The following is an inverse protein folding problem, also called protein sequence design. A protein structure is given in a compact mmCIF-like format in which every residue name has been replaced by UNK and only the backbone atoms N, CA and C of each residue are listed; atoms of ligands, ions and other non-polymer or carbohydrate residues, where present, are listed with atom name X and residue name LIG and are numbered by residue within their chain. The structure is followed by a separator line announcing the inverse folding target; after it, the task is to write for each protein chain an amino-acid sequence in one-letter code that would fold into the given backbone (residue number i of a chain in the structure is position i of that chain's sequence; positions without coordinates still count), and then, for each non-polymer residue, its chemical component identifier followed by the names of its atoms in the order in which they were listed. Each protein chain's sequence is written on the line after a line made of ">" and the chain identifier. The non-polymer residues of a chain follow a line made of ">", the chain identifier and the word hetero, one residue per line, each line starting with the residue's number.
data_IF_940163241120
#
_entry.id   IF_940163241120
#
_cell.length_a   1.000
_cell.length_b   1.000
_cell.length_c   1.000
_cell.angle_alpha   90.00
_cell.angle_beta   90.00
_cell.angle_gamma   90.00
#
_symmetry.space_group_name_H-M   'P 1'
#
loop_
_entity.id
_entity.type
_entity.pdbx_description
1 polymer ?
#
# COMPACT_ATOMS: atom_id res chain seq x y z
N UNK A 1 7.37 -20.19 8.37
CA UNK A 1 6.54 -20.44 9.29
C UNK A 1 6.40 -21.52 9.89
N UNK A 2 6.68 -21.53 11.75
CA UNK A 2 6.50 -22.45 12.21
C UNK A 2 5.21 -22.81 12.89
N UNK A 3 4.99 -23.91 13.30
CA UNK A 3 3.25 -24.45 14.05
C UNK A 3 2.96 -23.29 14.74
N UNK A 4 4.19 -22.75 15.19
CA UNK A 4 3.83 -22.11 16.93
C UNK A 4 3.57 -20.81 16.69
N UNK A 5 4.02 -20.29 15.39
CA UNK A 5 3.41 -19.22 14.95
C UNK A 5 2.19 -18.97 14.47
N UNK A 6 1.51 -20.05 13.49
CA UNK A 6 0.07 -20.24 12.99
C UNK A 6 -0.98 -20.10 14.30
N UNK A 7 -0.61 -20.62 15.39
CA UNK A 7 -1.39 -20.66 16.20
C UNK A 7 -1.41 -19.51 17.55
N UNK A 8 -0.06 -18.68 17.26
CA UNK A 8 -0.25 -17.37 18.13
C UNK A 8 -1.34 -16.22 16.93
N UNK A 9 -0.88 -16.53 15.77
CA UNK A 9 -1.95 -15.36 15.00
C UNK A 9 -3.25 -16.00 15.08
N UNK A 10 -3.93 -17.45 14.80
CA UNK A 10 -5.17 -17.69 15.24
C UNK A 10 -5.63 -17.34 16.35
N UNK A 11 -5.38 -17.32 17.95
CA UNK A 11 -5.73 -16.72 18.88
C UNK A 11 -5.55 -15.46 18.49
N UNK A 12 -4.75 -14.82 17.72
CA UNK A 12 -4.47 -13.04 17.91
C UNK A 12 -5.93 -12.91 17.35
N UNK A 13 -6.28 -13.65 16.26
CA UNK A 13 -7.63 -13.17 15.40
C UNK A 13 -8.59 -13.49 16.31
N UNK A 14 -8.51 -14.50 17.12
CA UNK A 14 -9.89 -14.74 17.69
C UNK A 14 -9.89 -13.59 19.06
N UNK A 15 -9.03 -12.98 19.69
CA UNK A 15 -9.23 -11.86 19.92
C UNK A 15 -9.65 -10.83 19.85
N UNK A 16 -9.35 -10.42 18.62
CA UNK A 16 -9.82 -9.66 17.69
C UNK A 16 -11.03 -9.30 17.09
N UNK A 17 -11.37 -10.95 16.27
CA UNK A 17 -12.46 -10.71 15.87
C UNK A 17 -14.35 -10.71 16.60
N UNK A 18 -13.42 -11.45 18.38
CA UNK A 18 -14.73 -11.59 19.09
C UNK A 18 -15.90 -13.06 19.04
N UNK A 19 -17.03 -12.37 19.35
CA UNK A 19 -17.98 -13.39 19.28
C UNK A 19 -18.49 -14.23 18.20
N UNK A 20 -17.62 -13.76 17.06
CA UNK A 20 -17.62 -14.46 15.92
C UNK A 20 -16.56 -15.28 15.16
N UNK A 21 -15.23 -14.94 16.00
CA UNK A 21 -14.13 -15.00 15.37
C UNK A 21 -14.07 -16.86 14.63
N UNK A 22 -14.69 -17.74 15.48
CA UNK A 22 -14.44 -19.69 15.36
C UNK A 22 -15.20 -19.20 13.67
N UNK A 23 -16.20 -18.91 13.56
CA UNK A 23 -17.01 -19.06 12.31
C UNK A 23 -16.27 -18.20 11.10
N UNK A 24 -15.92 -17.56 11.55
CA UNK A 24 -14.89 -16.50 10.54
C UNK A 24 -13.59 -17.26 9.80
N UNK A 25 -12.69 -17.59 11.34
CA UNK A 25 -11.74 -18.19 10.86
C UNK A 25 -11.87 -19.88 10.32
N UNK A 26 -13.59 -20.64 10.31
CA UNK A 26 -13.73 -22.25 9.61
C UNK A 26 -13.84 -21.72 8.27
N UNK A 27 -14.55 -20.34 7.58
CA UNK A 27 -14.85 -20.34 6.71
C UNK A 27 -13.37 -19.64 5.52
N UNK A 28 -12.69 -18.78 6.57
CA UNK A 28 -11.11 -18.62 6.13
C UNK A 28 -10.57 -20.10 5.59
N UNK A 29 -10.46 -21.43 6.30
CA UNK A 29 -9.59 -22.39 6.11
C UNK A 29 -10.52 -23.08 5.28
N UNK A 30 -11.54 -23.09 5.16
CA UNK A 30 -12.43 -23.72 4.17
C UNK A 30 -12.30 -23.08 2.64
N UNK A 31 -11.68 -22.16 2.91
CA UNK A 31 -11.35 -21.64 1.66
C UNK A 31 -9.92 -21.80 1.32
N UNK A 32 -9.06 -22.21 2.13
CA UNK A 32 -7.69 -22.94 1.97
C UNK A 32 -6.93 -21.24 2.35
N UNK A 33 -7.11 -20.67 2.85
CA UNK A 33 -7.13 -19.29 3.40
C UNK A 33 -6.34 -19.30 5.18
N UNK A 34 -5.28 -18.93 5.09
CA UNK A 34 -4.41 -18.81 6.48
C UNK A 34 -4.28 -17.40 6.99
N UNK A 35 -4.50 -17.78 8.47
CA UNK A 35 -4.74 -16.10 9.23
C UNK A 35 -3.05 -16.35 9.80
N UNK A 36 -2.05 -15.31 9.42
CA UNK A 36 -1.13 -14.26 10.15
C UNK A 36 -1.06 -13.74 10.86
N UNK A 37 0.16 -13.28 11.35
CA UNK A 37 0.18 -12.11 12.15
C UNK A 37 1.01 -11.20 11.38
N UNK A 38 0.30 -10.02 10.93
CA UNK A 38 1.07 -8.64 10.22
C UNK A 38 2.63 -8.63 10.74
N UNK A 39 3.24 -9.00 11.93
CA UNK A 39 4.32 -8.91 12.62
C UNK A 39 5.27 -10.14 11.86
N UNK A 40 4.97 -11.81 11.67
CA UNK A 40 5.34 -12.25 11.14
C UNK A 40 5.57 -12.76 9.77
N UNK A 41 4.80 -11.46 9.10
CA UNK A 41 5.45 -11.08 7.22
C UNK A 41 6.56 -10.27 7.05
N UNK A 42 7.33 -10.72 6.00
CA UNK A 42 8.20 -10.15 6.38
C UNK A 42 7.78 -8.63 5.36
N UNK A 43 8.26 -7.36 6.13
CA UNK A 43 7.91 -5.93 5.88
C UNK A 43 7.84 -5.76 4.34
N UNK A 44 6.19 -5.93 3.71
CA UNK A 44 5.85 -5.83 2.65
C UNK A 44 5.43 -3.90 2.76
N UNK A 45 6.31 -3.54 1.59
CA UNK A 45 6.28 -2.67 1.58
C UNK A 45 5.59 -2.27 0.07
N UNK A 46 4.26 -2.34 -0.12
CA UNK A 46 4.14 -2.08 -1.27
C UNK A 46 4.59 -1.39 -2.15
N UNK A 47 5.26 -1.86 -3.28
CA UNK A 47 5.44 -0.81 -4.26
C UNK A 47 4.22 -0.27 -5.43
N UNK A 48 4.05 0.65 -6.01
CA UNK A 48 3.20 0.98 -6.86
C UNK A 48 3.95 1.68 -8.12
N UNK A 49 4.43 0.52 -9.48
CA UNK A 49 5.27 1.27 -10.09
C UNK A 49 4.38 1.52 -11.75
N UNK A 50 5.25 2.69 -12.48
CA UNK A 50 4.29 2.98 -13.64
C UNK A 50 3.04 4.27 -13.43
N UNK A 51 3.12 4.35 -12.20
CA UNK A 51 1.99 5.19 -12.15
C UNK A 51 1.91 6.90 -12.48
N UNK A 52 1.40 7.47 -12.99
CA UNK A 52 0.64 8.95 -12.82
C UNK A 52 0.36 9.28 -11.56
N UNK A 53 0.92 10.19 -11.56
CA UNK A 53 1.04 10.95 -10.53
C UNK A 53 0.08 12.10 -10.83
N UNK A 54 -0.84 12.58 -10.03
CA UNK A 54 -1.33 14.22 -9.99
C UNK A 54 -1.34 14.96 -8.74
N UNK A 55 -0.73 15.73 -8.38
CA UNK A 55 -0.98 16.67 -7.65
C UNK A 55 -1.86 17.86 -7.91
N UNK A 56 -2.95 18.19 -6.59
CA UNK A 56 -3.64 19.60 -6.62
C UNK A 56 -2.89 20.71 -6.40
N UNK A 57 -2.46 21.54 -7.25
CA UNK A 57 -1.86 22.85 -7.34
C UNK A 57 -2.93 23.91 -6.05
N UNK A 58 -2.31 25.06 -5.63
CA UNK A 58 -1.08 24.30 -4.96
C UNK A 58 -1.00 23.19 -4.03
N UNK A 59 0.02 22.36 -4.00
CA UNK A 59 0.34 21.13 -3.16
C UNK A 59 1.19 21.33 -2.20
N UNK A 60 0.20 21.07 -0.74
CA UNK A 60 1.18 21.63 0.40
C UNK A 60 2.26 20.38 1.22
N UNK A 61 1.59 19.11 0.67
CA UNK A 61 2.31 17.91 0.88
C UNK A 61 1.33 17.36 2.23
N UNK A 62 0.05 17.96 2.38
CA UNK A 62 -0.64 17.37 3.83
C UNK A 62 -1.81 17.17 2.41
N UNK A 63 -2.59 17.55 1.60
CA UNK A 63 -3.51 16.78 0.57
C UNK A 63 -3.39 16.02 0.13
N UNK A 64 -4.06 15.13 -0.02
CA UNK A 64 -3.92 13.47 -0.93
C UNK A 64 -3.20 13.97 -2.48
N UNK A 65 -2.74 12.91 -2.54
CA UNK A 65 -2.05 13.18 -4.15
C UNK A 65 -3.14 11.79 -4.78
N UNK A 66 -3.22 12.05 -6.49
CA UNK A 66 -3.62 11.09 -7.13
C UNK A 66 -3.00 10.06 -8.12
N UNK A 67 -2.67 8.82 -7.91
CA UNK A 67 -1.36 7.76 -8.50
C UNK A 67 -2.68 7.20 -9.46
N UNK A 68 -2.64 7.06 -10.78
CA UNK A 68 -3.37 6.85 -11.38
C UNK A 68 -2.17 5.37 -12.55
N UNK A 69 -2.94 4.12 -12.39
CA UNK A 69 -2.18 2.90 -13.14
C UNK A 69 -2.40 3.03 -14.10
N UNK A 70 -1.29 3.42 -15.72
CA UNK A 70 -1.96 3.57 -17.15
C UNK A 70 -2.43 1.99 -17.99
N UNK A 71 -3.37 1.46 -18.13
CA UNK A 71 -3.75 0.27 -18.85
C UNK A 71 -3.96 -0.60 -17.68
N UNK A 72 -5.06 -0.44 -16.98
CA UNK A 72 -6.19 -0.96 -15.97
C UNK A 72 -7.49 -0.49 -16.34
N UNK A 73 -8.57 -1.39 -16.85
CA UNK A 73 -9.11 -1.29 -17.90
C UNK A 73 -10.43 -0.60 -16.88
N UNK A 74 -10.46 -0.46 -15.52
CA UNK A 74 -10.88 -0.11 -14.66
C UNK A 74 -10.63 1.37 -14.14
N UNK A 75 -9.44 2.09 -14.68
CA UNK A 75 -8.83 3.13 -14.31
C UNK A 75 -8.55 3.40 -12.98
N UNK A 76 -7.62 2.70 -12.54
CA UNK A 76 -7.31 2.31 -10.82
C UNK A 76 -6.99 3.88 -10.63
N UNK A 77 -7.82 4.51 -9.75
CA UNK A 77 -7.69 5.83 -9.27
C UNK A 77 -7.04 5.83 -8.24
N UNK A 78 -5.78 5.75 -7.64
CA UNK A 78 -5.62 5.55 -5.85
C UNK A 78 -5.56 7.05 -5.08
N UNK A 79 -6.25 6.83 -4.57
CA UNK A 79 -5.78 8.47 -3.50
C UNK A 79 -5.01 8.15 -2.25
N UNK A 80 -3.98 8.43 -2.45
CA UNK A 80 -2.65 8.01 -1.15
C UNK A 80 -2.30 9.52 -0.50
N UNK A 81 -2.66 9.33 0.70
CA UNK A 81 -1.38 10.16 1.90
C UNK A 81 0.14 10.31 1.64
N UNK A 82 0.86 11.21 2.29
CA UNK A 82 2.06 11.08 2.07
C UNK A 82 2.61 11.20 3.34
N UNK A 83 3.07 10.06 3.67
CA UNK A 83 4.41 10.83 4.78
C UNK A 83 5.32 12.06 4.60
N UNK A 84 5.67 12.97 5.78
CA UNK A 84 6.01 14.67 5.36
C UNK A 84 7.56 14.11 5.19
N UNK A 85 8.17 13.27 5.24
CA UNK A 85 9.39 13.17 5.00
C UNK A 85 9.72 12.49 3.36
N UNK A 86 8.74 12.58 3.02
CA UNK A 86 8.60 11.93 1.38
C UNK A 86 7.89 13.17 0.36
N UNK A 87 7.37 14.30 0.93
CA UNK A 87 6.99 15.31 0.38
C UNK A 87 7.80 15.85 -0.37
N UNK A 88 9.34 16.12 -0.59
CA UNK A 88 10.13 16.77 -0.98
C UNK A 88 10.25 15.58 -2.58
N UNK A 89 10.33 13.82 -1.96
CA UNK A 89 10.63 12.72 -3.27
C UNK A 89 9.18 13.12 -4.61
N UNK A 90 8.46 13.09 -3.86
CA UNK A 90 6.59 13.13 -4.62
C UNK A 90 6.73 14.51 -5.52
N UNK A 91 7.22 15.61 -4.64
CA UNK A 91 7.68 16.73 -5.68
C UNK A 91 8.01 16.82 -6.26
N UNK A 92 9.99 16.29 -6.53
CA UNK A 92 10.33 16.07 -7.80
C UNK A 92 10.01 15.02 -8.78
N UNK A 93 9.59 13.93 -8.07
CA UNK A 93 9.37 12.58 -8.81
C UNK A 93 7.66 13.29 -9.87
N UNK A 94 7.01 14.21 -9.60
CA UNK A 94 5.57 14.67 -9.96
C UNK A 94 6.29 15.90 -11.20
N UNK A 95 7.07 16.48 -10.74
CA UNK A 95 7.71 17.76 -11.70
C UNK A 95 8.63 17.16 -12.96
N UNK A 96 9.46 15.74 -12.78
CA UNK A 96 10.32 15.38 -13.33
C UNK A 96 9.22 14.03 -14.38
N UNK A 97 8.15 13.52 -13.76
CA UNK A 97 6.92 12.91 -14.65
C UNK A 97 6.61 13.79 -15.71
N UNK A 98 6.44 15.12 -15.28
CA UNK A 98 5.95 16.37 -16.38
C UNK A 98 6.92 16.81 -17.81
N UNK A 99 7.82 16.51 -17.03
CA UNK A 99 8.75 17.01 -17.92
C UNK A 99 9.28 15.44 -18.82
N UNK A 100 9.47 14.65 -18.48
CA UNK A 100 9.68 13.05 -18.94
C UNK A 100 8.87 12.20 -19.76
N UNK A 101 7.43 12.59 -19.20
CA UNK A 101 6.32 11.87 -19.48
C UNK A 101 6.84 10.09 -18.78
N UNK A 102 7.45 10.10 -18.56
CA UNK A 102 7.57 8.44 -17.34
C UNK A 102 6.79 8.23 -16.42
N UNK A 103 6.89 6.99 -16.25
CA UNK A 103 6.07 6.60 -15.04
C UNK A 103 6.63 6.49 -14.09
N UNK A 104 5.66 7.04 -12.67
CA UNK A 104 6.59 7.05 -11.10
C UNK A 104 6.46 5.72 -10.71
N UNK A 105 7.46 5.47 -9.68
CA UNK A 105 7.78 4.40 -8.65
C UNK A 105 7.19 4.94 -7.65
N UNK A 106 6.08 4.71 -6.99
CA UNK A 106 5.94 4.90 -5.42
C UNK A 106 6.06 4.01 -4.32
N UNK A 107 6.63 3.95 -2.83
CA UNK A 107 6.74 2.77 -1.67
C UNK A 107 5.94 3.56 -0.97
N UNK A 108 4.88 2.62 -0.87
CA UNK A 108 4.08 2.60 0.51
C UNK A 108 4.84 1.91 1.92
N UNK A 109 3.94 2.29 2.90
CA UNK A 109 4.26 1.85 4.47
C UNK A 109 3.21 1.01 4.95
N UNK A 110 2.99 0.29 5.74
CA UNK A 110 1.81 -0.88 5.94
C UNK A 110 0.59 0.02 6.25
N UNK A 111 0.69 1.62 6.79
CA UNK A 111 -0.37 2.45 7.11
C UNK A 111 -0.79 2.49 5.56
N UNK A 112 -0.22 2.28 4.90
CA UNK A 112 -0.52 2.92 3.41
C UNK A 112 -0.39 3.90 2.57
N UNK A 113 0.93 4.96 3.47
CA UNK A 113 1.17 6.29 3.22
C UNK A 113 2.36 5.97 2.27
N UNK A 114 2.70 7.35 1.49
CA UNK A 114 3.79 6.94 0.45
C UNK A 114 4.97 7.37 0.89
N UNK A 115 5.56 6.75 1.48
CA UNK A 115 7.25 6.85 2.01
C UNK A 115 8.56 6.93 0.83
N UNK A 116 8.20 6.76 -0.03
CA UNK A 116 9.16 7.18 -0.88
C UNK A 116 8.71 7.53 -2.79
N UNK A 117 9.20 7.90 -3.85
CA UNK A 117 9.45 8.41 -5.21
C UNK A 117 10.03 8.60 -6.00
N UNK A 118 10.08 8.04 -7.18
CA UNK A 118 10.61 8.34 -8.10
C UNK A 118 10.39 7.62 -9.34
N UNK A 119 10.97 8.88 -10.48
CA UNK A 119 10.85 8.40 -11.89
C UNK A 119 11.65 6.84 -12.49
N UNK A 120 10.79 5.98 -13.49
CA UNK A 120 11.11 5.38 -14.11
C UNK A 120 12.52 5.64 -14.58
N UNK A 121 13.57 4.91 -14.63
CA UNK A 121 14.39 5.18 -16.12
C UNK A 121 13.65 4.60 -17.34
N UNK A 122 13.91 5.98 -18.10
CA UNK A 122 13.87 5.30 -19.67
C UNK A 122 14.70 4.54 -20.30
#
# INVERSE_FOLDING_TARGET
>A
MTPAQLEAARQAAITALGRTAHHTLARLTAAGLTVVRTADLPPHTPTLKGVRLTLREPWDGHAPIWAERPGHPDGDILVLTVHPDAVPAIREAALLQHITRTGVTLTLNAEGHVTAAWTDEA
#
